data_IF_735176096156
#
_entry.id   IF_735176096156
#
_cell.length_a   1.000
_cell.length_b   1.000
_cell.length_c   1.000
_cell.angle_alpha   90.00
_cell.angle_beta   90.00
_cell.angle_gamma   90.00
#
_symmetry.space_group_name_H-M   'P 1'
#
loop_
_entity.id
_entity.type
_entity.pdbx_description
1 polymer ?
#
# COMPACT_ATOMS: atom_id res chain seq x y z
N UNK A 1 13.61 -11.75 -3.68
CA UNK A 1 12.29 -11.31 -3.45
C UNK A 1 12.44 -9.31 -2.59
N UNK A 2 11.37 -9.28 -3.26
CA UNK A 2 10.75 -8.06 -2.84
C UNK A 2 9.82 -7.93 -1.67
N UNK A 3 10.03 -7.03 -0.79
CA UNK A 3 8.57 -6.17 -0.28
C UNK A 3 8.07 -5.26 -0.78
N UNK A 4 7.13 -5.38 -1.03
CA UNK A 4 6.72 -4.24 -1.74
C UNK A 4 5.07 -3.36 -0.86
N UNK A 5 5.37 -2.09 -0.27
CA UNK A 5 4.87 -1.68 0.85
C UNK A 5 4.45 -0.26 0.06
N UNK A 6 2.51 -0.57 -0.09
CA UNK A 6 1.76 0.27 -0.89
C UNK A 6 0.74 1.48 -0.23
N UNK A 7 0.94 2.41 0.27
CA UNK A 7 0.06 3.34 0.68
C UNK A 7 -0.81 4.06 0.17
N UNK A 8 -1.96 3.39 0.10
CA UNK A 8 -2.88 3.34 -0.35
C UNK A 8 -4.32 4.52 -0.27
N UNK A 9 -5.07 4.81 -0.59
CA UNK A 9 -6.52 5.30 -0.29
C UNK A 9 -7.59 4.08 0.16
N UNK A 10 -8.03 4.50 1.45
CA UNK A 10 -8.91 3.47 1.68
C UNK A 10 -10.24 2.51 0.93
N UNK A 11 -10.68 3.40 0.37
CA UNK A 11 -11.74 2.79 -0.82
C UNK A 11 -10.76 2.12 -2.05
N UNK A 12 -9.55 1.80 -1.92
CA UNK A 12 -8.58 1.81 -3.15
C UNK A 12 -8.19 0.05 -2.81
N UNK A 13 -8.11 -0.43 -1.69
CA UNK A 13 -8.13 -1.91 -0.83
C UNK A 13 -8.18 -3.04 -1.81
N UNK A 14 -9.66 -2.99 -1.97
CA UNK A 14 -10.42 -4.06 -2.72
C UNK A 14 -10.05 -3.94 -4.27
N UNK A 15 -9.83 -2.69 -4.97
CA UNK A 15 -9.32 -2.33 -6.46
C UNK A 15 -8.08 -3.09 -6.76
N UNK A 16 -7.22 -3.09 -5.49
CA UNK A 16 -5.96 -3.47 -5.75
C UNK A 16 -5.75 -4.77 -5.46
N UNK A 17 -6.56 -5.11 -3.82
CA UNK A 17 -6.72 -6.87 -4.03
C UNK A 17 -7.48 -7.60 -4.93
N UNK A 18 -7.95 -6.72 -6.02
CA UNK A 18 -7.94 -8.01 -7.43
C UNK A 18 -7.57 -7.86 -8.45
N UNK A 19 -6.54 -6.58 -8.28
CA UNK A 19 -5.75 -6.60 -9.46
C UNK A 19 -4.74 -7.28 -8.86
N UNK A 20 -4.19 -7.25 -7.94
CA UNK A 20 -3.03 -8.45 -7.20
C UNK A 20 -3.83 -10.03 -7.22
N UNK A 21 -4.79 -10.38 -6.89
CA UNK A 21 -5.13 -11.54 -7.64
C UNK A 21 -5.18 -12.18 -8.93
N UNK A 22 -4.92 -11.24 -10.08
CA UNK A 22 -5.31 -11.80 -11.43
C UNK A 22 -3.84 -11.88 -12.18
N UNK A 23 -2.44 -11.60 -10.71
CA UNK A 23 -1.35 -11.82 -10.90
C UNK A 23 -0.82 -13.26 -10.14
N UNK A 24 -1.87 -14.07 -9.25
CA UNK A 24 -1.55 -15.22 -8.54
C UNK A 24 -1.09 -14.72 -7.47
N UNK A 25 -1.63 -13.50 -7.22
CA UNK A 25 -0.67 -12.96 -5.97
C UNK A 25 -1.55 -12.86 -5.10
N UNK A 26 -1.67 -13.61 -3.41
CA UNK A 26 -3.03 -14.11 -2.96
C UNK A 26 -2.42 -13.61 -1.19
N UNK A 27 -0.94 -13.48 -0.90
CA UNK A 27 -0.59 -13.05 0.27
C UNK A 27 -0.25 -11.57 0.42
N UNK A 28 -1.47 -10.70 1.33
CA UNK A 28 -1.11 -9.79 1.63
C UNK A 28 -1.40 -9.50 3.10
N UNK A 29 -1.16 -8.31 3.38
CA UNK A 29 -0.74 -7.88 4.60
C UNK A 29 -1.56 -6.83 4.26
N UNK A 30 -2.46 -6.35 5.46
CA UNK A 30 -3.08 -4.70 5.26
C UNK A 30 -3.50 -4.32 6.72
N UNK A 31 -3.05 -3.09 6.64
CA UNK A 31 -2.80 -2.25 8.04
C UNK A 31 -3.78 -1.17 7.60
N UNK A 32 -4.40 -0.52 9.00
CA UNK A 32 -4.85 0.83 8.94
C UNK A 32 -3.11 1.82 9.52
N UNK A 33 -3.50 2.65 8.84
CA UNK A 33 -2.10 4.24 9.14
C UNK A 33 -2.75 5.61 8.35
N UNK A 34 -2.12 6.27 9.34
CA UNK A 34 -2.34 7.55 9.02
C UNK A 34 -1.43 8.25 8.45
N UNK A 35 -1.34 8.98 7.40
CA UNK A 35 -0.75 9.93 6.93
C UNK A 35 -0.77 11.16 6.94
N UNK A 36 0.42 11.74 6.72
CA UNK A 36 0.16 13.10 6.74
C UNK A 36 0.97 13.99 5.16
N UNK A 37 0.25 14.20 4.12
CA UNK A 37 0.83 14.28 2.76
C UNK A 37 -0.08 15.46 2.48
N UNK A 38 0.77 16.09 0.84
CA UNK A 38 -0.10 17.23 0.49
C UNK A 38 -1.38 17.32 0.01
N UNK A 39 -2.05 17.42 0.75
CA UNK A 39 -3.26 17.12 0.50
C UNK A 39 -4.13 18.57 0.91
N UNK A 40 -4.55 19.15 -0.45
CA UNK A 40 -4.87 20.62 0.01
C UNK A 40 -6.70 20.24 -0.20
N UNK A 41 -6.79 21.19 0.87
CA UNK A 41 -8.43 21.42 0.97
C UNK A 41 -9.20 20.87 2.29
N UNK A 42 -8.42 19.79 3.18
CA UNK A 42 -8.57 19.15 3.91
C UNK A 42 -8.76 19.96 5.46
N UNK A 43 -9.14 20.50 5.35
CA UNK A 43 -9.16 21.72 6.86
C UNK A 43 -10.84 21.41 7.37
N UNK A 44 -10.50 21.49 8.93
CA UNK A 44 -11.70 21.30 9.70
C UNK A 44 -11.52 22.72 10.85
N UNK A 45 -13.00 23.16 10.93
CA UNK A 45 -12.66 23.86 12.10
C UNK A 45 -13.74 23.42 12.72
N UNK A 46 -12.97 24.37 14.11
CA UNK A 46 -13.14 23.63 15.42
C UNK A 46 -13.24 25.00 16.88
N UNK A 47 -14.24 25.40 16.94
CA UNK A 47 -14.59 26.52 17.84
C UNK A 47 -13.90 27.68 17.17
N UNK A 48 -14.16 27.93 15.94
CA UNK A 48 -13.91 29.73 14.86
C UNK A 48 -12.71 28.94 14.65
N UNK A 49 -11.78 28.35 14.79
CA UNK A 49 -10.32 27.93 14.29
C UNK A 49 -10.25 26.75 13.17
N UNK A 50 -9.36 27.09 12.26
CA UNK A 50 -9.28 26.38 10.89
C UNK A 50 -8.27 25.68 11.34
N UNK A 51 -7.95 24.45 11.43
CA UNK A 51 -7.18 23.18 11.73
C UNK A 51 -6.79 22.74 10.32
N UNK A 52 -5.46 22.34 10.10
CA UNK A 52 -4.96 21.44 8.93
C UNK A 52 -5.38 20.11 9.54
N UNK A 53 -6.02 19.76 8.96
CA UNK A 53 -6.09 18.00 9.08
C UNK A 53 -5.27 16.94 8.59
N UNK A 54 -3.80 17.04 9.63
CA UNK A 54 -2.74 16.29 9.09
C UNK A 54 -2.44 14.95 8.89
N UNK A 55 -3.17 13.97 9.43
CA UNK A 55 -3.01 13.07 9.64
C UNK A 55 -4.37 12.12 9.18
N UNK A 56 -4.26 11.57 8.09
CA UNK A 56 -5.70 11.08 7.30
C UNK A 56 -5.60 9.77 7.42
N UNK A 57 -6.52 9.16 7.43
CA UNK A 57 -6.95 7.10 7.44
C UNK A 57 -6.59 7.28 5.67
N UNK A 58 -5.13 6.17 5.85
CA UNK A 58 -4.82 5.41 4.91
C UNK A 58 -5.01 4.22 5.27
N UNK A 59 -4.45 3.33 3.94
CA UNK A 59 -4.29 1.81 4.19
C UNK A 59 -3.12 1.08 3.69
N UNK A 60 -1.82 0.84 4.26
CA UNK A 60 -0.53 -0.18 4.07
C UNK A 60 -1.06 -1.57 3.40
N UNK A 61 -0.39 -1.50 2.00
CA UNK A 61 -0.24 -2.80 2.15
C UNK A 61 0.48 -3.61 1.68
N UNK A 62 0.74 -4.97 2.27
CA UNK A 62 2.62 -4.95 2.37
C UNK A 62 2.18 -6.75 1.60
N UNK A 63 3.16 -6.94 0.58
CA UNK A 63 3.34 -8.39 -0.21
C UNK A 63 4.93 -8.60 -0.37
N UNK A 64 4.89 -10.38 -0.29
CA UNK A 64 6.37 -10.16 -0.76
C UNK A 64 5.97 -11.23 -2.08
N UNK A 65 7.01 -10.89 -3.32
CA UNK A 65 7.16 -11.66 -4.25
C UNK A 65 8.56 -11.94 -4.70
N UNK A 66 8.34 -12.57 -5.46
CA UNK A 66 9.58 -12.81 -6.48
C UNK A 66 10.22 -12.00 -7.33
N UNK A 67 11.44 -11.90 -7.36
CA UNK A 67 11.55 -10.41 -8.10
C UNK A 67 11.21 -10.18 -9.65
N UNK A 68 11.04 -11.59 -10.29
CA UNK A 68 10.33 -11.73 -11.42
C UNK A 68 9.61 -11.23 -11.53
N UNK A 69 8.32 -10.93 -10.55
CA UNK A 69 7.23 -10.65 -10.95
C UNK A 69 6.69 -9.38 -10.26
N UNK A 70 8.48 -8.63 -9.76
CA UNK A 70 7.84 -7.73 -9.26
C UNK A 70 7.56 -6.05 -9.66
N UNK A 71 8.05 -6.31 -10.86
CA UNK A 71 7.23 -4.98 -11.63
C UNK A 71 6.04 -5.31 -12.10
N UNK A 72 5.31 -6.11 -12.71
CA UNK A 72 4.01 -6.46 -12.98
C UNK A 72 2.92 -6.05 -11.56
N UNK A 73 3.35 -6.51 -10.40
CA UNK A 73 3.06 -6.31 -9.06
C UNK A 73 2.67 -4.93 -8.84
N UNK A 74 3.63 -3.91 -8.80
CA UNK A 74 3.94 -2.37 -9.24
C UNK A 74 3.00 -1.84 -9.76
N UNK A 75 3.12 -2.03 -11.26
CA UNK A 75 2.50 -1.66 -12.46
C UNK A 75 0.61 -2.08 -11.62
N UNK A 76 0.65 -2.81 -11.32
CA UNK A 76 -0.86 -3.09 -11.31
C UNK A 76 -1.80 -2.73 -9.64
N UNK A 77 -0.81 -2.56 -8.89
CA UNK A 77 -1.01 -1.35 -7.65
C UNK A 77 -1.18 -0.18 -7.77
N UNK A 78 -0.08 0.28 -8.64
CA UNK A 78 -0.37 1.59 -9.54
C UNK A 78 -1.43 2.05 -10.22
N UNK A 79 -2.31 0.75 -11.00
CA UNK A 79 -2.79 1.43 -11.40
C UNK A 79 -4.24 1.45 -11.18
N UNK A 80 -4.27 0.33 -9.78
CA UNK A 80 -6.02 0.20 -9.23
C UNK A 80 -6.07 1.12 -8.66
N UNK A 81 -5.47 1.56 -7.82
CA UNK A 81 -4.77 2.94 -6.71
C UNK A 81 -5.14 4.18 -7.22
N UNK A 82 -4.39 4.37 -8.20
CA UNK A 82 -4.45 5.68 -8.84
C UNK A 82 -5.98 6.33 -9.37
N UNK A 83 -6.15 7.82 -8.84
CA UNK A 83 -6.92 8.16 -9.15
C UNK A 83 -6.30 9.95 -10.17
N UNK A 84 -5.01 10.03 -9.92
CA UNK A 84 -4.51 11.21 -10.82
C UNK A 84 -4.73 12.78 -9.26
N UNK A 85 -5.33 12.26 -8.63
CA UNK A 85 -4.84 13.46 -7.58
C UNK A 85 -4.42 13.40 -6.17
N UNK A 86 -3.54 14.52 -6.17
CA UNK A 86 -3.11 14.23 -4.80
C UNK A 86 -3.49 13.41 -3.24
N UNK A 87 -3.22 12.98 -2.95
CA UNK A 87 -3.31 12.01 -1.90
C UNK A 87 -3.45 10.25 -2.23
N UNK A 88 -2.79 10.21 -3.54
CA UNK A 88 -2.98 8.70 -4.00
C UNK A 88 -2.08 7.75 -3.44
N UNK A 89 -1.34 8.20 -2.91
CA UNK A 89 -0.28 7.53 -2.16
C UNK A 89 1.10 7.18 -2.61
N UNK A 90 1.88 5.71 -2.23
CA UNK A 90 3.28 5.98 -2.83
C UNK A 90 2.95 4.14 -2.67
N UNK A 91 4.32 3.77 -3.22
CA UNK A 91 4.29 2.44 -3.66
C UNK A 91 6.19 2.21 -2.98
N UNK A 92 6.68 1.82 -1.75
CA UNK A 92 7.98 1.63 -1.78
C UNK A 92 8.23 0.19 -2.19
N UNK A 93 9.27 -0.22 -2.28
CA UNK A 93 10.51 -1.61 -2.68
C UNK A 93 11.66 -1.70 -1.98
N UNK A 94 11.45 -2.86 -1.37
CA UNK A 94 12.63 -3.42 -0.67
C UNK A 94 12.89 -4.56 -0.72
N UNK A 95 14.23 -4.39 -0.44
CA UNK A 95 14.90 -6.07 -0.46
C UNK A 95 14.43 -6.69 0.46
N UNK A 96 14.18 -8.17 0.02
CA UNK A 96 13.98 -9.03 1.17
C UNK A 96 15.36 -10.10 1.01
N UNK A 97 16.32 -10.14 2.26
CA UNK A 97 17.68 -10.88 2.01
C UNK A 97 16.88 -12.61 2.41
N UNK A 98 15.95 -12.68 3.80
CA UNK A 98 15.51 -14.26 3.89
C UNK A 98 14.23 -14.19 4.31
N UNK A 99 13.59 -15.36 3.90
CA UNK A 99 12.40 -15.44 4.47
C UNK A 99 11.86 -17.19 4.99
N UNK A 100 11.56 -17.18 6.20
CA UNK A 100 11.24 -18.57 6.57
C UNK A 100 9.40 -18.81 6.95
N UNK A 101 9.05 -19.77 6.52
CA UNK A 101 8.16 -20.54 6.77
C UNK A 101 7.98 -21.01 8.27
N UNK A 102 7.23 -20.03 9.08
CA UNK A 102 7.00 -20.44 10.68
C UNK A 102 6.39 -22.24 10.76
N UNK A 103 5.49 -22.71 9.83
CA UNK A 103 4.97 -23.60 10.36
C UNK A 103 5.69 -24.93 10.22
N UNK A 104 6.74 -24.42 9.17
CA UNK A 104 8.25 -25.70 8.65
C UNK A 104 9.43 -25.38 9.43
N UNK A 105 9.79 -24.37 9.50
CA UNK A 105 11.05 -23.55 9.45
C UNK A 105 11.80 -23.51 8.57
N UNK A 106 11.22 -23.61 7.50
CA UNK A 106 11.42 -24.08 5.82
C UNK A 106 12.04 -22.33 5.20
N UNK A 107 13.49 -22.28 4.22
CA UNK A 107 13.88 -20.95 3.83
C UNK A 107 13.15 -21.04 3.07
N UNK A 108 12.17 -19.76 2.23
CA UNK A 108 11.96 -19.69 0.92
C UNK A 108 12.91 -18.85 0.22
N UNK A 109 13.14 -19.04 -1.04
CA UNK A 109 13.50 -18.56 -2.24
C UNK A 109 12.94 -17.67 -2.32
#
# INVERSE_FOLDING_TARGET
MKLIKSIVRPNKVDDVKDALAKLNISGMTVTEVRGHGKQKGHTAIYRGKEYNVSLLPKMEIEIVVPDSIAEEAIKAIVQAARTGEIGDGRVFVFPVLESYRIRTGERES
#
